data_IF_694039322224
#
_entry.id   IF_694039322224
#
_cell.length_a   1.000
_cell.length_b   1.000
_cell.length_c   1.000
_cell.angle_alpha   90.00
_cell.angle_beta   90.00
_cell.angle_gamma   90.00
#
_symmetry.space_group_name_H-M   'P 1'
#
loop_
_entity.id
_entity.type
_entity.pdbx_description
1 polymer ?
#
# COMPACT_ATOMS: atom_id res chain seq x y z
N UNK A 1 -27.01 -79.52 50.03
CA UNK A 1 -28.48 -79.57 50.39
C UNK A 1 -28.94 -78.49 50.79
N UNK A 2 -29.16 -77.74 49.38
CA UNK A 2 -30.98 -77.66 49.13
C UNK A 2 -30.47 -76.65 47.58
N UNK A 3 -30.52 -77.30 46.52
CA UNK A 3 -31.70 -77.14 45.52
C UNK A 3 -32.64 -75.98 45.39
N UNK A 4 -32.44 -75.42 44.28
CA UNK A 4 -33.26 -75.48 42.89
C UNK A 4 -32.50 -74.74 41.80
N UNK A 5 -32.09 -75.01 40.74
CA UNK A 5 -33.29 -75.17 39.63
C UNK A 5 -33.88 -73.81 38.98
N UNK A 6 -34.36 -73.78 38.06
CA UNK A 6 -34.17 -74.03 36.86
C UNK A 6 -33.84 -72.14 35.90
N UNK A 7 -33.40 -72.94 34.30
CA UNK A 7 -33.07 -72.34 33.12
C UNK A 7 -34.11 -71.41 32.45
N UNK A 8 -33.65 -70.25 31.93
CA UNK A 8 -34.30 -70.16 30.53
C UNK A 8 -33.21 -68.81 29.46
N UNK A 9 -31.94 -69.31 28.80
CA UNK A 9 -32.14 -68.78 27.34
C UNK A 9 -31.52 -67.39 27.20
N UNK A 10 -30.53 -67.81 26.33
CA UNK A 10 -30.16 -66.98 25.32
C UNK A 10 -29.49 -65.54 25.55
N UNK A 11 -29.13 -64.59 24.90
CA UNK A 11 -28.78 -63.39 24.63
C UNK A 11 -26.82 -62.83 24.58
N UNK A 12 -26.18 -63.86 23.83
CA UNK A 12 -24.95 -63.06 23.63
C UNK A 12 -24.85 -61.54 23.51
N UNK A 13 -23.83 -61.24 23.86
CA UNK A 13 -22.97 -60.20 24.06
C UNK A 13 -20.97 -60.25 24.75
N UNK A 14 -20.85 -60.94 24.03
CA UNK A 14 -19.06 -61.23 24.29
C UNK A 14 -18.44 -60.94 22.95
N UNK A 15 -17.39 -59.94 23.05
CA UNK A 15 -16.75 -59.42 22.20
C UNK A 15 -17.57 -58.21 20.93
N UNK A 16 -16.60 -57.23 20.76
CA UNK A 16 -16.24 -57.06 19.36
C UNK A 16 -15.45 -55.05 19.68
N UNK A 17 -14.88 -55.06 20.45
CA UNK A 17 -14.17 -53.73 20.33
C UNK A 17 -13.01 -53.67 19.01
N UNK A 18 -13.26 -53.80 18.25
CA UNK A 18 -11.83 -53.90 17.36
C UNK A 18 -12.43 -53.48 15.72
N UNK A 19 -12.12 -52.33 15.55
CA UNK A 19 -12.13 -52.31 13.41
C UNK A 19 -13.87 -52.24 13.00
N UNK A 20 -14.20 -50.69 12.80
CA UNK A 20 -14.90 -50.22 11.17
C UNK A 20 -14.80 -48.76 11.28
N UNK A 21 -13.50 -48.65 10.65
CA UNK A 21 -13.28 -47.64 9.57
C UNK A 21 -14.04 -47.96 8.52
N UNK A 22 -14.70 -46.83 7.82
CA UNK A 22 -15.46 -46.55 6.75
C UNK A 22 -17.07 -47.35 6.38
N UNK A 23 -17.76 -46.54 6.79
CA UNK A 23 -19.13 -45.96 5.75
C UNK A 23 -19.98 -44.73 6.59
N UNK A 24 -19.54 -43.82 6.79
CA UNK A 24 -20.39 -42.67 6.99
C UNK A 24 -20.41 -41.38 6.59
N UNK A 25 -19.68 -41.46 5.30
CA UNK A 25 -19.76 -40.86 4.00
C UNK A 25 -20.51 -40.46 3.48
N UNK A 26 -21.80 -39.91 3.58
CA UNK A 26 -23.33 -39.15 2.35
C UNK A 26 -23.94 -38.80 2.89
N UNK A 27 -24.55 -37.61 2.63
CA UNK A 27 -25.87 -37.31 2.63
C UNK A 27 -26.24 -36.58 4.04
N UNK A 28 -25.33 -35.31 4.64
CA UNK A 28 -26.49 -34.39 4.89
C UNK A 28 -25.91 -32.49 4.78
N UNK A 29 -25.61 -32.64 3.18
CA UNK A 29 -25.24 -31.49 2.34
C UNK A 29 -26.91 -31.18 1.62
N UNK A 30 -27.21 -29.86 2.47
CA UNK A 30 -28.20 -29.22 1.84
C UNK A 30 -28.69 -28.27 3.25
N UNK A 31 -28.50 -27.09 3.38
CA UNK A 31 -28.99 -25.94 4.12
C UNK A 31 -28.18 -25.27 4.65
N UNK A 32 -27.25 -24.25 4.26
CA UNK A 32 -26.52 -23.06 4.21
C UNK A 32 -26.26 -22.37 3.18
N UNK A 33 -26.93 -22.75 2.03
CA UNK A 33 -26.56 -21.65 1.25
C UNK A 33 -26.91 -20.19 1.74
N UNK A 34 -26.41 -19.42 2.55
CA UNK A 34 -26.55 -17.92 2.94
C UNK A 34 -25.92 -17.15 1.25
N UNK A 35 -26.66 -16.30 0.75
CA UNK A 35 -26.18 -15.76 -0.48
C UNK A 35 -25.14 -14.55 0.23
N UNK A 36 -23.38 -15.24 -0.24
CA UNK A 36 -22.38 -14.30 -0.04
C UNK A 36 -23.30 -13.21 -0.44
N UNK A 37 -23.07 -11.83 0.48
CA UNK A 37 -23.38 -10.61 0.30
C UNK A 37 -22.43 -10.31 -0.73
N UNK A 38 -23.36 -9.18 -1.77
CA UNK A 38 -22.73 -8.09 -2.39
C UNK A 38 -21.26 -8.00 -1.67
N UNK A 39 -20.16 -8.19 -1.99
CA UNK A 39 -19.36 -7.18 -2.29
C UNK A 39 -19.27 -6.39 -2.90
N UNK A 40 -19.62 -5.18 -2.52
CA UNK A 40 -19.50 -3.93 -3.14
C UNK A 40 -17.78 -3.83 -3.77
N UNK A 41 -17.43 -4.11 -5.14
CA UNK A 41 -16.63 -3.84 -5.95
C UNK A 41 -16.28 -2.16 -5.44
N UNK A 42 -15.79 -1.62 -4.49
CA UNK A 42 -15.44 -0.57 -4.23
C UNK A 42 -14.00 -0.59 -4.46
N UNK A 43 -14.22 0.94 -5.76
CA UNK A 43 -12.88 1.03 -6.73
C UNK A 43 -12.49 2.18 -5.87
N UNK A 44 -11.29 1.34 -5.16
CA UNK A 44 -10.29 1.48 -4.36
C UNK A 44 -9.89 3.27 -4.92
N UNK A 45 -10.26 4.25 -4.42
CA UNK A 45 -9.86 5.61 -5.01
C UNK A 45 -8.45 5.48 -4.57
N UNK A 46 -7.30 5.78 -5.49
CA UNK A 46 -5.95 6.74 -5.83
C UNK A 46 -5.81 7.78 -4.41
N UNK A 47 -7.24 8.69 -4.28
CA UNK A 47 -6.82 9.73 -3.54
C UNK A 47 -8.78 9.59 -2.46
N UNK A 48 -8.60 10.29 -1.48
CA UNK A 48 -9.91 10.55 -0.77
C UNK A 48 -10.43 11.73 -1.21
N UNK A 49 -11.18 12.18 -1.56
CA UNK A 49 -11.92 13.33 -1.45
C UNK A 49 -13.02 13.83 -0.49
N UNK A 50 -13.22 14.69 0.14
CA UNK A 50 -13.61 15.26 1.14
C UNK A 50 -13.52 16.83 1.28
N UNK A 51 -15.38 17.33 1.18
CA UNK A 51 -15.25 18.86 1.87
C UNK A 51 -15.01 19.08 3.22
N UNK A 52 -14.42 20.57 3.63
CA UNK A 52 -14.07 20.81 4.68
C UNK A 52 -13.99 21.88 4.79
N UNK A 53 -15.26 22.39 5.37
CA UNK A 53 -15.83 23.97 5.39
C UNK A 53 -16.01 24.72 4.19
N UNK A 54 -14.98 25.42 4.03
CA UNK A 54 -15.23 26.26 2.79
C UNK A 54 -14.38 26.04 1.55
N UNK A 55 -14.05 24.87 1.53
CA UNK A 55 -12.79 23.92 1.03
C UNK A 55 -13.01 22.46 0.69
N UNK A 56 -12.61 22.15 -0.75
CA UNK A 56 -12.21 20.63 -0.63
C UNK A 56 -10.72 20.19 -0.85
N UNK A 57 -10.62 18.92 -0.16
CA UNK A 57 -9.66 18.07 -0.07
C UNK A 57 -9.70 16.84 -0.55
N UNK A 58 -8.90 16.59 -1.39
CA UNK A 58 -8.21 15.24 -2.23
C UNK A 58 -7.11 15.29 -1.58
N UNK A 59 -6.95 14.04 -0.85
CA UNK A 59 -5.78 13.70 0.08
C UNK A 59 -5.75 12.09 -0.50
N UNK A 60 -4.14 12.06 -1.03
CA UNK A 60 -3.55 10.77 -1.32
C UNK A 60 -2.14 10.19 -0.81
N UNK A 61 -1.14 9.79 -1.30
CA UNK A 61 -0.24 9.31 -1.54
C UNK A 61 0.65 10.69 -2.93
N UNK A 62 1.56 10.63 -2.99
CA UNK A 62 2.68 11.52 -4.45
C UNK A 62 2.55 10.48 -5.11
N UNK A 63 2.62 9.19 -4.79
CA UNK A 63 3.17 8.33 -5.97
C UNK A 63 1.99 6.95 -6.09
N UNK A 64 1.79 6.35 -6.91
CA UNK A 64 0.38 5.04 -6.41
C UNK A 64 1.19 4.26 -7.03
N UNK A 65 1.00 2.64 -6.64
CA UNK A 65 0.72 2.35 -5.36
C UNK A 65 2.16 2.56 -4.35
N UNK A 66 1.36 3.36 -3.51
CA UNK A 66 2.20 3.13 -2.24
C UNK A 66 3.15 1.77 -1.74
N UNK A 67 4.76 2.29 -2.01
CA UNK A 67 5.27 0.93 -1.78
C UNK A 67 6.45 1.48 -0.72
N UNK A 68 7.05 0.36 0.11
CA UNK A 68 7.64 0.66 1.74
C UNK A 68 8.71 0.45 0.94
N UNK A 69 10.04 1.22 1.53
CA UNK A 69 11.37 1.74 1.37
C UNK A 69 11.46 2.61 0.31
N UNK A 70 10.53 3.06 -0.30
CA UNK A 70 10.60 4.15 -1.25
C UNK A 70 9.97 5.08 -1.14
N UNK A 71 10.52 6.29 -2.49
CA UNK A 71 10.76 7.88 -1.68
C UNK A 71 9.06 8.18 -1.84
N UNK A 72 8.25 8.74 -0.99
CA UNK A 72 7.01 8.82 -1.42
C UNK A 72 6.44 10.20 -0.47
N UNK A 73 5.20 10.40 -0.02
CA UNK A 73 4.94 11.24 0.20
C UNK A 73 3.21 11.36 0.73
N UNK A 74 2.76 12.62 1.65
CA UNK A 74 1.69 12.68 1.51
C UNK A 74 1.07 14.29 0.31
N UNK A 75 0.15 13.89 -0.35
CA UNK A 75 -0.11 14.65 -1.04
C UNK A 75 -1.78 14.73 -0.97
N UNK A 76 -1.85 16.58 -1.30
CA UNK A 76 -3.22 17.08 -0.75
C UNK A 76 -3.61 18.30 -2.03
N UNK A 77 -4.68 17.75 -2.46
CA UNK A 77 -4.79 19.52 -3.69
C UNK A 77 -6.15 20.16 -2.12
N UNK A 78 -5.88 21.36 -2.65
CA UNK A 78 -7.20 21.92 -2.18
C UNK A 78 -7.82 23.31 -2.80
N UNK A 79 -8.91 23.41 -3.04
CA UNK A 79 -10.02 23.90 -3.93
C UNK A 79 -10.77 24.53 -3.07
N UNK A 80 -10.80 26.19 -3.15
CA UNK A 80 -12.28 26.61 -2.56
C UNK A 80 -13.64 26.18 -3.28
N UNK A 81 -14.58 25.76 -2.23
CA UNK A 81 -15.91 25.31 -2.24
C UNK A 81 -16.97 26.51 -2.53
N UNK A 82 -16.71 27.79 -2.72
CA UNK A 82 -17.30 29.15 -2.80
C UNK A 82 -16.86 28.99 -4.44
N UNK A 83 -18.24 29.18 -5.48
CA UNK A 83 -18.85 29.23 -6.26
C UNK A 83 -18.46 31.55 -6.71
N UNK A 84 -17.51 31.02 -7.67
CA UNK A 84 -16.93 33.06 -7.82
C UNK A 84 -18.77 33.41 -8.23
N UNK A 85 -18.92 34.15 -7.90
CA UNK A 85 -20.07 35.56 -8.40
C UNK A 85 -19.31 36.40 -8.53
N UNK A 86 -18.61 36.46 -9.88
CA UNK A 86 -17.74 37.40 -10.38
C UNK A 86 -18.87 37.81 -11.28
N UNK A 87 -19.50 39.03 -11.16
CA UNK A 87 -20.16 40.07 -12.33
C UNK A 87 -18.65 40.74 -12.85
N UNK A 88 -18.82 40.34 -14.18
CA UNK A 88 -17.83 40.80 -14.96
C UNK A 88 -18.98 42.08 -15.31
N UNK A 89 -18.66 43.19 -14.73
CA UNK A 89 -18.58 44.52 -15.28
C UNK A 89 -17.92 45.11 -16.33
N UNK A 90 -18.53 45.62 -17.62
CA UNK A 90 -17.97 46.08 -18.68
C UNK A 90 -16.96 46.81 -18.55
N UNK A 91 -15.66 46.52 -19.16
CA UNK A 91 -14.98 47.71 -19.78
C UNK A 91 -14.09 47.37 -20.93
N UNK A 92 -14.75 47.87 -22.36
CA UNK A 92 -13.66 48.15 -23.39
C UNK A 92 -12.70 49.15 -23.21
N UNK A 93 -11.37 48.47 -23.32
CA UNK A 93 -10.71 49.58 -24.23
C UNK A 93 -9.54 48.48 -24.43
N UNK A 94 -9.22 48.23 -25.92
CA UNK A 94 -7.71 48.41 -26.46
C UNK A 94 -6.30 47.94 -25.81
N UNK A 95 -6.02 46.78 -26.83
CA UNK A 95 -4.42 46.61 -27.28
C UNK A 95 -3.39 46.28 -26.71
N UNK A 96 -3.33 44.83 -27.07
CA UNK A 96 -1.94 44.45 -27.55
C UNK A 96 -1.92 43.20 -28.08
N UNK A 97 -2.09 42.58 -28.95
CA UNK A 97 -2.66 41.07 -28.90
C UNK A 97 -1.00 40.52 -29.49
N UNK A 98 -0.70 39.75 -28.57
CA UNK A 98 0.61 38.70 -28.97
C UNK A 98 0.12 37.46 -28.38
N UNK A 99 -0.05 36.06 -28.99
CA UNK A 99 -0.07 35.19 -28.71
C UNK A 99 -1.10 34.41 -27.94
N UNK A 100 -2.15 33.54 -28.27
CA UNK A 100 -3.13 32.74 -27.71
C UNK A 100 -2.61 31.99 -27.66
N UNK A 101 -1.82 31.69 -27.03
CA UNK A 101 -0.96 30.15 -26.48
C UNK A 101 -2.99 29.35 -26.22
N UNK A 102 -2.79 27.99 -27.11
CA UNK A 102 -3.95 27.44 -26.91
C UNK A 102 -3.65 26.59 -25.61
N UNK A 103 -4.11 26.89 -24.64
CA UNK A 103 -3.53 25.62 -23.59
C UNK A 103 -4.39 24.18 -23.86
N UNK A 104 -3.65 23.39 -24.26
CA UNK A 104 -4.16 22.10 -24.48
C UNK A 104 -4.35 21.48 -23.70
N UNK A 105 -3.89 21.77 -22.13
CA UNK A 105 -4.19 20.89 -20.98
C UNK A 105 -5.19 21.59 -20.09
N UNK A 106 -6.15 22.71 -20.35
CA UNK A 106 -6.87 23.40 -19.71
C UNK A 106 -8.42 22.53 -20.26
N UNK A 107 -8.39 21.77 -21.35
CA UNK A 107 -9.70 21.37 -21.72
C UNK A 107 -9.75 20.11 -21.74
N UNK A 108 -9.91 19.19 -21.46
CA UNK A 108 -9.71 18.05 -21.08
C UNK A 108 -9.29 17.42 -22.89
N UNK A 109 -9.23 16.46 -23.40
CA UNK A 109 -8.76 16.01 -24.77
C UNK A 109 -9.57 16.42 -25.54
N UNK A 110 -8.75 17.20 -26.60
CA UNK A 110 -9.51 17.39 -27.65
C UNK A 110 -10.53 16.98 -28.41
N UNK A 111 -10.00 15.19 -28.28
CA UNK A 111 -10.81 14.37 -29.06
C UNK A 111 -11.08 13.08 -27.57
N UNK A 112 -11.66 12.62 -27.94
CA UNK A 112 -12.04 10.76 -27.03
C UNK A 112 -13.04 10.19 -28.15
N UNK A 113 -12.48 8.99 -28.73
CA UNK A 113 -13.43 8.05 -29.52
C UNK A 113 -13.19 6.85 -29.13
N UNK A 114 -14.23 6.46 -29.57
CA UNK A 114 -14.27 4.56 -28.85
C UNK A 114 -15.34 4.19 -30.31
N UNK A 115 -14.01 2.69 -30.29
CA UNK A 115 -14.23 2.64 -31.60
C UNK A 115 -13.95 0.82 -31.07
N UNK A 116 -15.05 0.02 -31.82
CA UNK A 116 -15.40 -1.32 -31.91
C UNK A 116 -13.97 -2.01 -33.07
N UNK A 117 -13.77 -3.09 -33.00
CA UNK A 117 -12.80 -3.71 -33.76
C UNK A 117 -13.36 -3.48 -35.37
N UNK A 118 -12.36 -3.01 -36.27
CA UNK A 118 -12.40 -2.52 -37.45
C UNK A 118 -13.39 -1.01 -37.59
N UNK A 119 -14.02 -0.12 -36.69
CA UNK A 119 -14.42 0.57 -36.73
C UNK A 119 -13.33 1.93 -36.76
N UNK A 120 -13.92 3.04 -36.96
CA UNK A 120 -12.99 4.64 -37.15
C UNK A 120 -13.63 5.65 -36.41
N UNK A 121 -12.92 6.33 -36.07
CA UNK A 121 -13.08 7.90 -35.51
C UNK A 121 -12.26 9.00 -36.14
N UNK A 122 -13.12 9.72 -36.37
CA UNK A 122 -12.39 11.25 -36.86
C UNK A 122 -12.00 12.39 -36.31
N UNK A 123 -10.95 13.57 -36.40
CA UNK A 123 -11.34 14.81 -36.02
C UNK A 123 -10.52 15.78 -36.35
N UNK A 124 -10.73 17.35 -36.73
CA UNK A 124 -10.25 17.63 -37.57
C UNK A 124 -9.57 18.99 -36.60
N UNK A 125 -8.06 19.26 -36.89
CA UNK A 125 -7.66 20.29 -36.26
C UNK A 125 -8.32 21.44 -37.13
N UNK A 126 -8.94 22.50 -36.68
CA UNK A 126 -8.84 23.90 -37.29
C UNK A 126 -7.30 24.69 -37.21
N UNK A 127 -7.67 25.87 -38.01
CA UNK A 127 -6.60 26.89 -38.09
C UNK A 127 -6.10 27.47 -36.71
N UNK A 128 -7.10 27.20 -35.28
CA UNK A 128 -6.16 27.68 -34.13
C UNK A 128 -5.16 26.80 -33.55
N UNK A 129 -5.00 25.50 -34.49
CA UNK A 129 -4.49 24.47 -33.46
C UNK A 129 -2.99 24.52 -34.31
N UNK A 130 -2.66 25.81 -34.58
CA UNK A 130 -1.03 26.14 -35.35
C UNK A 130 -0.06 25.98 -34.46
N UNK A 131 1.26 25.53 -34.96
CA UNK A 131 2.35 24.94 -34.62
C UNK A 131 2.74 24.84 -33.12
N UNK A 132 1.41 23.79 -32.49
CA UNK A 132 0.94 22.74 -31.74
C UNK A 132 1.44 21.58 -31.95
N UNK A 133 2.03 20.45 -30.77
CA UNK A 133 2.35 19.27 -30.84
C UNK A 133 0.95 18.98 -30.04
N UNK A 134 0.18 17.66 -30.71
CA UNK A 134 -1.19 17.37 -29.85
C UNK A 134 -0.30 15.96 -29.37
N UNK A 135 -0.43 15.10 -27.70
CA UNK A 135 0.14 13.77 -28.11
C UNK A 135 -1.82 13.04 -27.70
N UNK A 136 -1.87 11.99 -27.89
CA UNK A 136 -2.76 11.07 -27.62
C UNK A 136 -1.93 9.70 -27.28
N UNK A 137 -3.30 8.54 -26.09
CA UNK A 137 -2.57 7.61 -26.28
C UNK A 137 -4.01 6.87 -26.66
N UNK A 138 -3.82 5.27 -26.21
CA UNK A 138 -5.60 4.42 -26.58
C UNK A 138 -5.04 4.13 -25.43
N UNK A 139 -6.60 2.98 -25.29
CA UNK A 139 -6.69 1.83 -23.96
C UNK A 139 -7.04 0.85 -24.90
N UNK A 140 -7.18 -0.74 -24.67
CA UNK A 140 -5.65 -0.63 -22.68
C UNK A 140 -4.46 -0.98 -23.90
N UNK A 141 -3.94 -0.41 -25.10
CA UNK A 141 -3.02 -0.74 -25.22
C UNK A 141 -1.51 -0.05 -24.98
N UNK A 142 -2.04 1.23 -24.22
CA UNK A 142 -0.75 1.87 -23.26
C UNK A 142 -0.19 2.42 -24.03
N UNK A 143 -0.03 2.98 -25.25
CA UNK A 143 0.94 3.96 -26.46
C UNK A 143 0.37 4.66 -26.79
N UNK A 144 1.71 5.56 -26.82
CA UNK A 144 1.70 7.34 -26.94
C UNK A 144 1.76 7.47 -28.26
N UNK A 145 1.55 7.91 -28.86
CA UNK A 145 1.83 9.16 -30.13
C UNK A 145 1.30 10.69 -30.11
N UNK A 146 1.92 11.10 -31.27
CA UNK A 146 1.63 13.03 -31.51
C UNK A 146 1.59 13.34 -32.93
N UNK A 147 0.90 14.23 -32.51
CA UNK A 147 0.26 15.17 -33.67
C UNK A 147 0.95 16.51 -34.10
N UNK A 148 1.92 16.63 -34.76
CA UNK A 148 2.46 17.77 -34.78
C UNK A 148 1.84 19.07 -36.42
N UNK A 149 1.07 19.73 -35.59
CA UNK A 149 0.51 20.86 -36.60
C UNK A 149 1.08 21.90 -37.38
N UNK A 150 1.52 22.04 -38.60
CA UNK A 150 2.15 23.28 -39.31
C UNK A 150 2.09 23.51 -40.43
N UNK A 151 1.67 24.83 -41.01
CA UNK A 151 1.51 25.36 -42.58
C UNK A 151 2.60 25.06 -43.81
N UNK A 152 3.76 24.26 -42.86
CA UNK A 152 4.98 24.29 -43.54
C UNK A 152 4.81 22.39 -44.43
N UNK A 153 3.70 21.55 -43.71
CA UNK A 153 3.44 20.35 -43.74
C UNK A 153 2.89 19.87 -45.03
N UNK A 154 2.89 18.51 -45.55
CA UNK A 154 1.92 18.00 -46.59
C UNK A 154 0.67 18.62 -46.52
N UNK A 155 -0.01 19.08 -47.90
CA UNK A 155 -1.79 18.94 -47.74
C UNK A 155 -2.01 18.15 -48.25
N UNK A 156 -2.91 17.30 -46.90
CA UNK A 156 -3.97 15.99 -47.67
C UNK A 156 -4.75 16.38 -46.81
N UNK A 157 -5.84 15.90 -47.13
CA UNK A 157 -7.77 16.51 -47.04
C UNK A 157 -7.83 15.01 -45.36
N UNK A 158 -7.12 13.95 -45.56
CA UNK A 158 -7.07 13.33 -44.47
C UNK A 158 -5.68 11.85 -43.97
N UNK A 159 -5.45 12.11 -42.67
CA UNK A 159 -4.02 11.14 -42.58
C UNK A 159 -4.81 10.00 -41.88
N UNK A 160 -4.67 9.02 -42.00
CA UNK A 160 -5.10 7.75 -41.06
C UNK A 160 -3.49 7.40 -40.11
N UNK A 161 -4.21 7.07 -39.04
CA UNK A 161 -3.10 6.38 -37.86
C UNK A 161 -4.17 4.74 -37.63
N UNK A 162 -3.06 3.65 -37.37
CA UNK A 162 -3.82 2.75 -37.34
C UNK A 162 -3.17 2.28 -36.18
N UNK A 163 -4.23 1.70 -35.28
CA UNK A 163 -3.71 1.05 -33.83
C UNK A 163 -3.76 -0.20 -33.97
N UNK A 164 -2.66 -0.63 -33.47
CA UNK A 164 -2.36 -2.37 -33.33
C UNK A 164 -2.09 -2.47 -31.68
N UNK A 165 -2.28 -3.40 -31.95
CA UNK A 165 -1.68 -4.02 -30.16
C UNK A 165 -0.11 -3.74 -29.70
N UNK A 166 0.72 -3.07 -30.60
CA UNK A 166 1.61 -2.62 -30.40
C UNK A 166 2.17 -1.71 -30.35
N UNK A 167 1.08 -0.97 -30.24
CA UNK A 167 1.31 0.84 -30.78
C UNK A 167 0.32 1.47 -31.77
N UNK A 168 0.81 2.63 -32.55
CA UNK A 168 0.24 2.84 -33.56
C UNK A 168 1.50 3.37 -34.92
N UNK A 169 0.32 3.14 -36.05
CA UNK A 169 1.33 3.52 -37.33
C UNK A 169 0.36 4.33 -38.17
N UNK A 170 1.11 5.58 -38.23
CA UNK A 170 2.54 6.29 -37.81
C UNK A 170 1.90 6.70 -36.11
N UNK A 171 2.93 6.31 -35.51
CA UNK A 171 3.38 6.68 -34.08
C UNK A 171 3.39 8.71 -33.87
N UNK A 172 4.26 9.07 -35.30
CA UNK A 172 3.72 10.40 -35.05
C UNK A 172 3.24 11.03 -36.84
N UNK A 173 2.35 11.80 -36.52
CA UNK A 173 1.27 12.47 -37.76
C UNK A 173 2.35 13.83 -37.67
N UNK A 174 2.42 14.30 -38.91
CA UNK A 174 2.86 15.80 -39.37
C UNK A 174 1.43 16.38 -40.31
N UNK A 175 1.06 17.24 -39.89
CA UNK A 175 -0.41 17.57 -40.58
C UNK A 175 -0.37 19.63 -40.68
N UNK A 176 -1.29 19.63 -41.45
CA UNK A 176 -1.80 21.09 -41.55
C UNK A 176 -2.23 21.56 -40.70
N UNK A 177 -3.09 22.78 -40.59
CA UNK A 177 -4.61 22.94 -40.14
C UNK A 177 -5.47 22.74 -41.08
N UNK A 178 -6.75 22.12 -40.52
CA UNK A 178 -7.61 21.65 -41.17
C UNK A 178 -7.63 20.21 -42.12
N UNK A 179 -7.00 20.01 -41.75
CA UNK A 179 -6.40 18.06 -41.75
C UNK A 179 -7.10 17.41 -41.15
N UNK A 180 -8.21 16.45 -41.69
CA UNK A 180 -9.01 15.61 -40.80
C UNK A 180 -8.04 14.54 -40.25
N UNK A 181 -7.71 13.37 -38.91
CA UNK A 181 -6.97 12.39 -38.61
C UNK A 181 -8.33 11.63 -38.54
N UNK A 182 -8.01 10.54 -39.33
CA UNK A 182 -8.86 9.63 -39.06
C UNK A 182 -7.95 8.31 -38.04
N UNK A 183 -8.29 7.68 -36.81
CA UNK A 183 -7.88 7.18 -35.97
C UNK A 183 -8.84 5.23 -36.89
N UNK A 184 -7.96 3.98 -37.42
CA UNK A 184 -8.89 2.89 -37.45
C UNK A 184 -8.32 2.10 -36.39
N UNK A 185 -9.39 1.01 -36.09
CA UNK A 185 -9.07 0.02 -34.74
C UNK A 185 -8.89 -1.21 -35.73
N UNK A 186 -7.46 -1.40 -36.03
CA UNK A 186 -6.87 -2.75 -36.37
C UNK A 186 -6.95 -4.11 -35.48
N UNK A 187 -6.95 -4.04 -34.15
CA UNK A 187 -6.63 -4.90 -33.72
C UNK A 187 -8.54 -5.72 -33.11
N UNK A 188 -8.36 -7.30 -32.91
CA UNK A 188 -9.07 -7.83 -32.81
C UNK A 188 -10.55 -7.09 -31.21
N UNK A 189 -9.96 -6.14 -30.38
CA UNK A 189 -10.68 -5.69 -29.56
C UNK A 189 -11.07 -4.62 -29.51
N UNK A 190 -12.47 -4.10 -28.98
CA UNK A 190 -12.55 -2.81 -29.00
C UNK A 190 -11.88 -1.73 -28.21
N UNK A 191 -11.29 -0.50 -28.83
CA UNK A 191 -10.26 0.56 -27.77
C UNK A 191 -11.01 1.85 -27.72
N UNK A 192 -10.55 2.53 -26.73
CA UNK A 192 -10.87 4.10 -27.05
C UNK A 192 -9.16 4.85 -27.26
N UNK A 193 -9.73 5.54 -27.68
CA UNK A 193 -8.32 6.43 -28.28
C UNK A 193 -9.02 7.87 -27.65
N UNK A 194 -7.46 8.78 -27.77
CA UNK A 194 -8.11 10.05 -26.16
C UNK A 194 -7.05 10.99 -27.16
N UNK A 195 -6.71 12.20 -26.79
CA UNK A 195 -6.05 12.99 -26.93
C UNK A 195 -5.26 13.77 -25.82
N UNK A 196 -3.86 13.67 -25.04
CA UNK A 196 -3.37 13.89 -24.19
C UNK A 196 -1.97 12.91 -23.88
N UNK A 197 -1.00 12.75 -22.55
CA UNK A 197 -0.48 12.13 -22.84
C UNK A 197 -0.33 10.47 -22.24
N UNK A 198 -0.01 9.80 -22.48
CA UNK A 198 0.09 8.26 -21.91
C UNK A 198 0.45 8.60 -20.30
N UNK A 199 0.71 8.23 -19.18
CA UNK A 199 1.04 8.22 -18.16
C UNK A 199 2.58 8.07 -17.92
N UNK A 200 3.53 8.71 -17.77
CA UNK A 200 4.92 9.22 -17.40
C UNK A 200 4.31 9.81 -15.96
N UNK A 201 4.35 9.39 -14.52
CA UNK A 201 4.27 9.63 -13.68
C UNK A 201 4.47 10.87 -12.82
N UNK A 202 3.09 11.69 -13.23
CA UNK A 202 2.55 13.26 -13.06
C UNK A 202 1.12 13.43 -12.99
N UNK A 203 0.74 14.35 -12.25
CA UNK A 203 -0.87 14.19 -11.27
C UNK A 203 -1.42 14.98 -12.51
N UNK A 204 -3.24 14.66 -12.37
CA UNK A 204 -3.52 14.53 -13.38
C UNK A 204 -3.91 15.93 -13.60
N UNK A 205 -4.43 16.49 -15.07
CA UNK A 205 -5.07 17.76 -15.70
C UNK A 205 -6.23 17.27 -15.66
N UNK A 206 -7.60 17.79 -15.06
CA UNK A 206 -8.73 17.63 -15.65
C UNK A 206 -9.95 17.41 -14.01
N UNK A 207 -9.46 17.75 -13.36
CA UNK A 207 -10.03 17.96 -12.42
C UNK A 207 -10.07 19.27 -11.69
N UNK A 208 -10.98 20.13 -11.70
CA UNK A 208 -10.82 21.65 -11.98
C UNK A 208 -10.21 22.34 -10.98
N UNK A 209 -8.78 23.19 -11.22
CA UNK A 209 -8.04 23.59 -10.14
C UNK A 209 -7.43 24.52 -10.73
N UNK A 210 -7.69 25.66 -11.83
CA UNK A 210 -7.09 26.92 -12.03
C UNK A 210 -7.64 28.14 -11.33
N UNK A 211 -9.11 28.23 -11.40
CA UNK A 211 -10.05 29.20 -10.82
C UNK A 211 -10.33 29.38 -9.16
N UNK A 212 -9.76 28.02 -8.40
CA UNK A 212 -10.08 28.09 -7.38
C UNK A 212 -9.08 27.55 -6.34
N UNK A 213 -8.38 27.74 -6.79
CA UNK A 213 -6.88 26.76 -6.39
C UNK A 213 -6.63 27.41 -5.19
N UNK A 214 -6.50 27.37 -3.89
CA UNK A 214 -5.79 27.59 -2.80
C UNK A 214 -4.18 27.52 -2.94
N UNK A 215 -3.47 28.77 -3.22
CA UNK A 215 -2.04 28.84 -3.56
C UNK A 215 -0.96 29.47 -2.30
N UNK A 216 -0.02 29.04 -1.92
CA UNK A 216 0.49 29.71 -1.14
C UNK A 216 0.55 29.72 0.77
N UNK A 217 -0.29 28.52 0.99
CA UNK A 217 -0.14 28.25 2.17
C UNK A 217 0.84 28.20 2.94
N UNK A 218 1.23 28.38 4.02
CA UNK A 218 2.49 28.70 4.92
C UNK A 218 1.88 28.23 6.22
N UNK A 219 0.55 27.84 7.23
CA UNK A 219 0.07 27.62 8.53
C UNK A 219 0.04 26.34 8.29
N UNK A 220 -0.80 25.83 7.24
CA UNK A 220 -1.41 24.40 7.33
C UNK A 220 0.27 23.39 7.18
N UNK A 221 -0.48 21.74 8.22
CA UNK A 221 0.60 21.13 8.49
C UNK A 221 0.19 20.02 8.60
N UNK A 222 0.94 18.92 8.45
CA UNK A 222 0.34 17.25 8.52
C UNK A 222 0.97 16.63 9.26
N UNK A 223 0.29 15.98 10.08
CA UNK A 223 1.03 14.88 11.61
C UNK A 223 0.33 13.41 10.21
N UNK A 224 1.46 12.66 10.48
CA UNK A 224 1.24 11.25 9.40
C UNK A 224 1.77 10.63 10.77
N UNK A 225 0.96 9.40 10.77
CA UNK A 225 0.30 8.41 11.53
C UNK A 225 0.66 7.17 10.99
N UNK A 226 1.43 6.34 11.04
CA UNK A 226 1.28 4.74 10.77
C UNK A 226 0.24 4.05 11.87
N UNK A 227 -0.79 3.79 11.34
CA UNK A 227 -1.76 3.18 12.08
C UNK A 227 -1.49 2.04 13.06
N UNK A 228 -0.85 0.64 12.32
CA UNK A 228 -0.32 -0.32 13.33
C UNK A 228 0.84 0.07 14.32
N UNK A 229 2.01 0.81 14.26
CA UNK A 229 2.22 1.52 15.21
C UNK A 229 2.38 2.57 16.11
N UNK A 230 1.45 2.83 15.47
CA UNK A 230 1.12 4.38 16.14
C UNK A 230 2.10 5.61 16.34
N UNK A 231 3.20 5.56 15.75
CA UNK A 231 4.35 6.52 15.52
C UNK A 231 3.54 7.39 14.73
N UNK A 232 3.64 8.71 14.96
CA UNK A 232 3.61 9.80 14.05
C UNK A 232 4.97 10.88 13.90
N UNK A 233 4.51 11.61 13.02
CA UNK A 233 5.39 13.11 13.14
C UNK A 233 4.52 13.70 12.40
N UNK A 234 4.76 15.18 12.71
CA UNK A 234 4.65 16.51 12.12
C UNK A 234 5.37 16.52 11.21
N UNK A 235 4.81 17.28 9.87
CA UNK A 235 5.34 17.22 8.70
C UNK A 235 4.86 18.61 7.74
N UNK A 236 6.06 19.37 7.31
CA UNK A 236 5.38 20.35 7.00
C UNK A 236 4.88 20.64 4.82
N UNK A 237 4.22 21.43 4.67
CA UNK A 237 3.52 21.08 3.37
C UNK A 237 4.36 22.28 2.48
N UNK A 238 4.63 21.58 1.43
CA UNK A 238 5.25 22.56 0.22
C UNK A 238 4.45 22.26 -1.20
N UNK A 239 4.02 23.86 -1.44
CA UNK A 239 3.48 23.65 -2.69
C UNK A 239 4.07 23.07 -4.11
N UNK A 240 3.36 22.24 -4.60
CA UNK A 240 4.05 21.39 -5.56
C UNK A 240 3.76 22.63 -6.72
N UNK A 241 5.53 22.61 -7.15
CA UNK A 241 5.89 23.21 -8.41
C UNK A 241 5.09 22.92 -9.90
N UNK A 242 4.42 24.16 -10.49
CA UNK A 242 3.38 24.25 -11.64
C UNK A 242 2.15 23.31 -11.31
N UNK A 243 1.54 23.21 -10.23
CA UNK A 243 0.43 22.81 -10.03
C UNK A 243 -0.01 23.29 -8.85
N UNK A 244 -0.99 24.53 -9.05
CA UNK A 244 -1.17 25.28 -7.99
C UNK A 244 -2.47 24.66 -7.22
N UNK A 245 -1.74 24.76 -5.65
CA UNK A 245 -3.48 24.29 -5.12
C UNK A 245 -3.07 23.10 -4.51
N UNK A 246 -1.79 22.23 -4.74
CA UNK A 246 -0.83 21.29 -4.67
C UNK A 246 -0.41 21.20 -3.10
N UNK A 247 -0.04 20.23 -2.55
CA UNK A 247 0.51 20.35 -1.96
C UNK A 247 1.37 19.10 -1.20
N UNK A 248 2.45 18.74 -0.56
CA UNK A 248 3.38 17.78 -0.84
C UNK A 248 4.19 17.67 0.98
N UNK A 249 4.30 16.60 1.54
CA UNK A 249 4.86 16.46 2.42
C UNK A 249 5.59 15.19 2.27
N UNK A 250 7.12 14.69 1.51
CA UNK A 250 7.92 13.83 1.41
C UNK A 250 8.43 12.89 3.01
N UNK A 251 8.19 11.97 2.27
CA UNK A 251 8.72 10.37 3.27
C UNK A 251 9.44 9.45 2.88
N UNK A 252 10.12 8.50 3.18
CA UNK A 252 9.66 7.48 3.00
C UNK A 252 9.03 6.34 3.93
N UNK A 253 7.81 5.74 3.41
CA UNK A 253 7.12 4.68 4.62
C UNK A 253 8.32 3.74 4.69
N UNK A 254 8.20 3.11 5.87
CA UNK A 254 9.46 2.35 6.12
C UNK A 254 8.35 1.01 6.75
N UNK A 255 7.24 1.13 6.60
CA UNK A 255 6.59 0.04 7.17
C UNK A 255 5.31 -0.03 6.11
N UNK A 256 4.63 -1.05 5.35
CA UNK A 256 3.29 -1.38 4.56
C UNK A 256 1.89 -1.38 5.73
N UNK A 257 0.75 -0.85 5.25
CA UNK A 257 -0.45 -1.12 5.64
C UNK A 257 -1.03 0.66 5.82
N UNK A 258 -1.79 0.37 6.55
CA UNK A 258 -2.60 1.70 6.86
C UNK A 258 -1.35 2.76 7.58
N UNK A 259 -2.18 4.25 6.91
CA UNK A 259 -1.69 5.41 7.46
C UNK A 259 -2.52 6.47 7.64
N UNK A 260 -2.30 7.42 8.53
CA UNK A 260 -3.77 8.13 8.80
C UNK A 260 -2.91 9.44 8.77
N UNK A 261 -3.58 10.94 7.68
CA UNK A 261 -3.19 11.97 7.82
C UNK A 261 -3.94 13.13 8.47
N UNK A 262 -3.35 13.49 10.06
CA UNK A 262 -4.06 14.70 10.02
C UNK A 262 -3.46 16.02 9.59
N UNK A 263 -4.63 16.84 9.05
CA UNK A 263 -4.13 18.05 8.38
C UNK A 263 -4.64 19.24 9.41
N UNK A 264 -3.66 20.21 9.67
CA UNK A 264 -3.90 21.13 11.31
C UNK A 264 -3.33 22.60 11.01
N UNK A 265 -4.51 23.43 11.15
CA UNK A 265 -3.33 24.77 11.31
C UNK A 265 -4.79 25.79 10.89
N UNK A 266 -4.03 26.41 9.79
CA UNK A 266 -5.73 27.50 9.25
C UNK A 266 -4.86 27.98 8.02
N UNK A 267 -5.95 27.88 7.20
CA UNK A 267 -6.49 28.77 5.63
C UNK A 267 -6.88 29.90 5.73
N UNK A 268 -6.99 30.80 4.92
CA UNK A 268 -7.23 32.03 5.13
C UNK A 268 -8.11 32.62 6.26
N UNK A 269 -7.82 32.57 7.79
CA UNK A 269 -8.07 32.51 8.52
C UNK A 269 -9.16 31.86 9.29
N UNK A 270 -9.66 30.84 8.41
CA UNK A 270 -10.36 29.26 8.72
C UNK A 270 -9.83 28.25 9.91
N UNK A 271 -9.46 28.37 10.77
CA UNK A 271 -9.25 26.58 11.45
C UNK A 271 -9.26 25.39 10.87
N UNK A 272 -8.39 24.62 10.79
CA UNK A 272 -8.24 23.43 10.24
C UNK A 272 -7.81 22.61 11.01
N UNK A 273 -8.31 21.29 11.43
CA UNK A 273 -8.19 19.73 12.57
C UNK A 273 -9.02 18.80 11.54
N UNK A 274 -8.38 18.41 10.32
CA UNK A 274 -9.27 17.19 9.78
C UNK A 274 -7.98 16.11 9.65
N UNK A 275 -8.89 14.57 9.63
CA UNK A 275 -8.03 13.98 9.55
C UNK A 275 -8.87 12.47 8.38
N UNK A 276 -7.81 11.87 7.59
CA UNK A 276 -7.88 10.84 6.47
C UNK A 276 -7.41 9.62 7.01
N UNK A 277 -7.93 8.53 6.95
CA UNK A 277 -7.13 7.33 6.92
C UNK A 277 -7.45 6.46 5.54
N UNK A 278 -6.01 6.12 5.56
CA UNK A 278 -6.14 4.62 4.27
C UNK A 278 -7.24 3.71 4.42
N UNK A 279 -7.55 3.63 3.33
CA UNK A 279 -8.47 2.01 3.58
C UNK A 279 -8.76 1.72 2.09
N UNK A 280 -9.54 0.72 1.88
CA UNK A 280 -10.28 -0.27 0.60
C UNK A 280 -11.00 1.20 0.15
N UNK A 281 -12.02 1.65 0.68
CA UNK A 281 -12.62 3.01 0.53
C UNK A 281 -12.36 4.32 0.28
N UNK A 282 -11.12 4.80 1.00
CA UNK A 282 -10.43 6.23 0.68
C UNK A 282 -9.10 5.97 -0.07
N UNK A 283 -7.87 6.66 0.39
CA UNK A 283 -6.90 6.85 -0.26
C UNK A 283 -6.09 5.04 0.14
N UNK A 284 -5.52 4.41 -0.74
CA UNK A 284 -4.91 3.37 -0.92
C UNK A 284 -3.62 3.36 0.36
N UNK A 285 -3.42 1.89 0.88
CA UNK A 285 -2.31 1.68 2.11
C UNK A 285 -1.05 1.33 1.13
N UNK A 286 0.14 1.75 2.11
CA UNK A 286 1.15 1.45 1.60
C UNK A 286 1.76 -0.21 1.29
N UNK A 287 1.83 -0.69 0.43
CA UNK A 287 1.86 -1.59 -0.16
C UNK A 287 3.45 -1.98 0.28
N UNK A 288 4.06 -3.60 0.77
CA UNK A 288 4.77 -4.52 0.85
C UNK A 288 5.87 -4.26 -0.48
N UNK A 289 6.97 -3.33 -0.12
CA UNK A 289 7.98 -4.02 -1.66
C UNK A 289 8.34 -5.35 -2.09
N UNK A 290 8.13 -6.33 -0.94
CA UNK A 290 8.61 -7.69 -1.41
C UNK A 290 7.56 -8.33 -2.27
N UNK A 291 6.13 -7.62 -2.57
CA UNK A 291 5.52 -7.90 -3.50
C UNK A 291 5.75 -7.42 -5.06
N UNK A 292 6.53 -6.70 -4.86
CA UNK A 292 6.77 -5.93 -6.82
C UNK A 292 8.38 -6.77 -6.88
N UNK A 293 8.67 -6.70 -5.56
CA UNK A 293 10.20 -7.33 -5.96
C UNK A 293 10.62 -8.36 -6.72
N UNK A 294 11.64 -8.66 -8.02
CA UNK A 294 11.92 -9.74 -8.83
C UNK A 294 13.82 -9.23 -9.14
N UNK A 295 15.07 -10.23 -9.58
CA UNK A 295 13.93 -11.96 -9.37
C UNK A 295 13.83 -12.23 -8.19
N UNK A 296 14.46 -11.31 -6.93
CA UNK A 296 14.65 -12.63 -5.30
C UNK A 296 13.69 -11.12 -4.69
N UNK A 297 13.39 -11.82 -4.22
CA UNK A 297 12.43 -11.40 -2.78
C UNK A 297 12.99 -11.24 -1.80
N UNK A 298 13.32 -9.88 -1.27
CA UNK A 298 13.81 -9.36 -0.27
C UNK A 298 13.15 -9.35 1.27
N UNK A 299 13.55 -9.54 2.24
CA UNK A 299 12.93 -9.29 3.57
C UNK A 299 13.14 -8.06 4.20
N UNK A 300 12.38 -7.75 4.47
CA UNK A 300 11.94 -5.69 4.86
C UNK A 300 13.27 -5.48 5.38
N UNK A 301 13.47 -4.55 5.97
CA UNK A 301 14.91 -4.05 6.88
C UNK A 301 14.42 -4.32 8.08
N UNK A 302 13.13 -3.94 8.62
CA UNK A 302 12.76 -4.14 9.82
C UNK A 302 12.37 -5.22 10.23
N UNK A 303 12.25 -6.04 9.54
CA UNK A 303 12.26 -7.87 9.89
C UNK A 303 13.60 -8.64 10.22
N UNK A 304 14.91 -8.09 9.31
CA UNK A 304 15.76 -8.46 9.54
C UNK A 304 16.47 -7.84 10.77
N UNK A 305 16.22 -6.16 10.96
CA UNK A 305 16.80 -6.10 12.62
C UNK A 305 16.03 -6.80 13.32
N UNK A 306 14.50 -6.92 13.47
CA UNK A 306 13.94 -7.45 14.71
C UNK A 306 14.77 -8.70 14.83
N UNK A 307 15.10 -9.70 14.04
CA UNK A 307 15.61 -11.15 13.89
C UNK A 307 16.92 -11.12 14.41
N UNK A 308 17.83 -10.21 14.22
CA UNK A 308 19.09 -9.40 14.97
C UNK A 308 18.67 -9.50 16.30
N UNK A 309 18.11 -8.30 16.80
CA UNK A 309 17.70 -8.13 18.56
C UNK A 309 17.49 -9.26 18.78
N UNK A 310 16.20 -10.07 18.29
CA UNK A 310 15.75 -11.48 18.96
C UNK A 310 17.05 -12.43 19.15
N UNK A 311 17.91 -12.82 18.14
CA UNK A 311 19.39 -13.77 18.10
C UNK A 311 20.14 -12.89 19.18
N UNK A 312 19.97 -11.68 19.01
CA UNK A 312 21.21 -11.17 20.06
C UNK A 312 20.11 -11.26 21.66
N UNK A 313 19.49 -10.99 22.24
CA UNK A 313 18.88 -11.18 22.90
C UNK A 313 18.82 -12.81 23.87
N UNK A 314 18.80 -13.77 22.88
CA UNK A 314 18.97 -15.05 22.83
C UNK A 314 20.32 -15.36 23.26
N UNK A 315 21.26 -14.76 22.81
CA UNK A 315 22.40 -14.94 22.98
C UNK A 315 23.01 -14.69 24.50
N UNK A 316 22.42 -13.44 24.65
CA UNK A 316 22.89 -12.76 25.93
C UNK A 316 22.44 -13.62 27.06
N UNK A 317 20.70 -14.12 26.72
CA UNK A 317 20.79 -14.73 28.00
C UNK A 317 21.31 -16.04 28.27
N UNK A 318 21.55 -17.26 27.47
CA UNK A 318 22.18 -18.34 27.04
C UNK A 318 23.93 -17.59 27.56
N UNK A 319 24.25 -16.57 27.54
CA UNK A 319 25.62 -16.88 28.56
C UNK A 319 25.27 -16.25 29.59
N UNK A 320 24.34 -15.92 30.38
CA UNK A 320 23.99 -15.56 31.41
C UNK A 320 24.13 -16.87 32.35
N UNK A 321 22.98 -17.25 31.44
CA UNK A 321 22.52 -19.36 32.35
C UNK A 321 23.65 -19.87 32.13
N UNK A 322 24.94 -20.07 31.09
CA UNK A 322 26.03 -20.09 30.82
C UNK A 322 26.83 -19.99 32.47
N UNK A 323 27.41 -18.76 32.77
CA UNK A 323 27.90 -18.32 34.05
C UNK A 323 27.49 -18.76 34.94
N UNK A 324 25.68 -18.87 35.40
CA UNK A 324 25.03 -19.07 36.75
C UNK A 324 25.32 -20.77 37.01
N UNK A 325 25.64 -21.42 35.72
CA UNK A 325 25.44 -23.08 35.71
C UNK A 325 26.92 -23.22 36.11
N UNK A 326 28.23 -22.21 36.02
CA UNK A 326 29.50 -22.50 36.17
C UNK A 326 29.41 -21.97 36.97
N UNK A 327 29.35 -20.50 37.94
CA UNK A 327 29.22 -20.61 39.53
C UNK A 327 28.35 -21.44 40.60
N UNK A 328 27.50 -21.61 39.90
CA UNK A 328 27.04 -22.97 40.51
C UNK A 328 27.61 -24.13 40.74
N UNK A 329 28.02 -25.06 39.42
CA UNK A 329 29.00 -25.99 39.64
C UNK A 329 30.42 -25.73 40.57
N UNK A 330 31.07 -24.55 40.47
CA UNK A 330 31.83 -24.12 41.43
C UNK A 330 31.48 -24.07 42.74
N UNK A 331 30.91 -23.57 42.97
CA UNK A 331 30.17 -23.60 44.87
C UNK A 331 29.54 -24.98 45.06
N UNK A 332 29.07 -26.22 44.56
CA UNK A 332 29.10 -27.35 44.19
C UNK A 332 30.13 -28.14 44.99
N UNK A 333 31.42 -27.86 44.15
CA UNK A 333 32.86 -28.62 44.29
C UNK A 333 33.37 -27.80 45.67
N UNK A 334 33.07 -26.68 46.25
CA UNK A 334 33.85 -26.01 47.12
C UNK A 334 32.73 -26.80 48.42
N UNK A 335 31.65 -27.04 48.32
CA UNK A 335 30.52 -27.39 49.55
C UNK A 335 31.11 -28.97 49.60
N UNK A 336 31.27 -29.84 48.30
CA UNK A 336 31.72 -31.18 48.14
C UNK A 336 32.98 -31.19 48.82
N UNK A 337 33.86 -30.60 48.64
CA UNK A 337 35.54 -30.64 49.18
C UNK A 337 35.20 -30.48 51.00
N UNK A 338 34.49 -29.22 51.09
CA UNK A 338 34.08 -28.76 52.44
C UNK A 338 33.53 -30.15 53.17
N UNK A 339 32.61 -31.06 53.06
CA UNK A 339 32.06 -32.20 53.10
C UNK A 339 32.71 -33.03 53.75
N UNK A 340 34.03 -33.50 52.01
CA UNK A 340 34.83 -34.57 52.42
C UNK A 340 35.82 -34.51 53.48
N UNK A 341 36.25 -32.95 53.82
CA UNK A 341 37.35 -32.82 55.11
C UNK A 341 36.25 -32.64 56.77
N UNK A 342 35.18 -32.72 56.44
CA UNK A 342 34.40 -32.74 57.87
C UNK A 342 34.11 -34.07 57.98
N UNK A 343 33.51 -35.59 56.63
CA UNK A 343 33.53 -36.80 56.95
C UNK A 343 34.87 -37.13 57.36
N UNK A 344 36.07 -36.70 56.74
CA UNK A 344 37.25 -37.39 57.29
C UNK A 344 37.60 -37.08 58.99
N UNK A 345 37.32 -35.78 59.25
CA UNK A 345 37.77 -35.32 60.37
C UNK A 345 36.44 -35.75 61.47
N UNK A 346 35.28 -36.40 61.32
CA UNK A 346 34.09 -37.47 61.60
C UNK A 346 34.89 -39.07 61.68
N UNK A 347 35.18 -39.56 61.07
CA UNK A 347 36.28 -40.47 60.99
C UNK A 347 37.22 -40.96 61.84
N UNK A 348 37.76 -39.79 61.90
CA UNK A 348 39.24 -39.63 63.03
C UNK A 348 38.99 -39.49 64.71
N UNK A 349 37.88 -38.83 64.69
CA UNK A 349 37.20 -38.78 65.88
C UNK A 349 36.70 -39.78 66.64
N UNK A 350 35.70 -40.34 65.72
CA UNK A 350 34.86 -41.77 66.12
C UNK A 350 35.77 -42.96 65.80
N UNK A 351 36.83 -42.70 65.35
CA UNK A 351 37.72 -44.02 64.89
C UNK A 351 38.82 -43.85 66.87
N UNK A 352 38.86 -42.63 66.78
CA UNK A 352 39.67 -42.25 68.76
C UNK A 352 38.68 -42.35 69.42
N UNK A 353 37.39 -42.45 69.66
CA UNK A 353 36.43 -43.00 70.51
C UNK A 353 36.29 -44.02 70.27
N UNK A 354 36.44 -44.77 69.68
CA UNK A 354 36.37 -46.47 69.66
C UNK A 354 37.33 -47.15 70.83
N UNK A 355 38.60 -46.69 69.98
CA UNK A 355 39.52 -46.73 70.68
C UNK A 355 39.88 -46.82 72.04
N UNK A 356 39.43 -45.78 72.69
CA UNK A 356 39.40 -45.24 73.90
C UNK A 356 38.16 -46.19 74.77
N UNK A 357 37.16 -46.37 73.94
CA UNK A 357 35.88 -47.17 74.75
C UNK A 357 36.73 -48.62 74.98
N UNK A 358 37.13 -49.35 73.60
CA UNK A 358 38.03 -50.67 74.09
C UNK A 358 38.92 -50.64 75.10
N UNK A 359 39.81 -49.53 75.69
CA UNK A 359 40.31 -49.82 76.87
C UNK A 359 39.58 -49.30 78.59
N UNK A 360 38.10 -49.46 78.28
CA UNK A 360 37.76 -49.66 79.40
C UNK A 360 36.92 -50.67 79.83
N UNK A 361 37.06 -51.71 78.94
CA UNK A 361 36.68 -52.61 79.71
C UNK A 361 37.85 -54.08 80.43
N UNK A 362 38.98 -53.64 80.56
CA UNK A 362 39.94 -53.87 81.10
C UNK A 362 40.73 -53.32 83.09
N UNK A 363 39.57 -53.36 83.47
CA UNK A 363 40.24 -53.03 84.44
C UNK A 363 38.76 -53.41 85.49
N UNK A 364 38.34 -54.61 86.60
CA UNK A 364 37.53 -54.70 87.66
C UNK A 364 37.62 -54.09 88.59
#
# INVERSE_FOLDING_TARGET
>A
MSVLNESTIFGSYEMFLFGWCTRARLLLTILFAVPLGLIGTGIALAHEGRDVGDYNFVVGFISEPAVEGMLNGVSIRITSAKADDHEHEDDAATGDGTGTEIDLVSHGGLFIGELAAGAHYEFTFSSEFDDLTVPFHAHPVEAQGSIMIGHDKPAVDVVVIEIHENGFEPAMAMIRPDTTIRFENHMAKPTVVMSGPLSEVTAPEGAPAAANAVTGLTTLQVEVTHMASLVSQVMSLTEAFGNPGQYRAEFIPTSPGGYRFRFFGDIEGTAIDETFESSNTTFDEVTPASEIQFPIRLTAQRETENAARGALTAANEAGSDASDASSSASTAKLLGMIALVFALVGLALGGAAFLRSGSRSSSL
#
